data_IF_460452614454
#
_entry.id   IF_460452614454
#
_cell.length_a   1.000
_cell.length_b   1.000
_cell.length_c   1.000
_cell.angle_alpha   90.00
_cell.angle_beta   90.00
_cell.angle_gamma   90.00
#
_symmetry.space_group_name_H-M   'P 1'
#
loop_
_entity.id
_entity.type
_entity.pdbx_description
1 polymer ?
#
# COMPACT_ATOMS: atom_id res chain seq x y z
N UNK A 1 57.10 -56.16 21.39
CA UNK A 1 56.22 -56.63 21.35
C UNK A 1 54.93 -56.29 21.17
N UNK A 2 54.22 -55.75 19.92
CA UNK A 2 53.46 -54.62 20.07
C UNK A 2 51.97 -55.39 20.07
N UNK A 3 51.09 -54.79 20.70
CA UNK A 3 49.69 -55.67 20.55
C UNK A 3 48.97 -54.24 19.79
N UNK A 4 48.44 -54.87 18.53
CA UNK A 4 47.50 -54.30 17.96
C UNK A 4 46.04 -54.75 18.58
N UNK A 5 45.18 -53.41 18.68
CA UNK A 5 43.98 -53.24 19.55
C UNK A 5 43.04 -52.98 17.76
N UNK A 6 42.15 -53.87 17.45
CA UNK A 6 41.47 -54.10 16.08
C UNK A 6 40.05 -53.16 17.31
N UNK A 7 40.02 -51.83 16.84
CA UNK A 7 38.22 -51.25 16.93
C UNK A 7 37.35 -51.59 16.18
N UNK A 8 36.17 -52.37 16.24
CA UNK A 8 35.46 -52.83 15.09
C UNK A 8 34.69 -51.46 15.09
N UNK A 9 34.23 -50.77 14.61
CA UNK A 9 33.22 -49.40 13.82
C UNK A 9 31.95 -50.39 13.52
N UNK A 10 31.17 -50.35 14.57
CA UNK A 10 29.73 -50.75 14.11
C UNK A 10 28.84 -49.44 13.72
N UNK A 11 28.55 -49.25 12.33
CA UNK A 11 27.92 -48.44 11.10
C UNK A 11 26.85 -48.70 11.82
N UNK A 12 25.83 -47.68 12.70
CA UNK A 12 24.27 -47.58 12.90
C UNK A 12 24.03 -46.87 11.80
N UNK A 13 23.11 -47.10 11.09
CA UNK A 13 22.43 -46.86 9.83
C UNK A 13 20.85 -46.16 10.26
N UNK A 14 20.85 -44.69 10.93
CA UNK A 14 19.88 -44.26 11.38
C UNK A 14 19.16 -43.55 10.03
N UNK A 15 18.35 -44.11 9.73
CA UNK A 15 17.57 -43.37 8.70
C UNK A 15 16.59 -42.10 8.90
N UNK A 16 17.30 -40.96 8.30
CA UNK A 16 17.41 -39.97 8.51
C UNK A 16 15.72 -39.77 7.22
N UNK A 17 14.56 -40.02 7.83
CA UNK A 17 13.37 -39.24 7.24
C UNK A 17 13.36 -37.82 7.48
N UNK A 18 13.73 -37.17 6.25
CA UNK A 18 12.99 -35.96 5.92
C UNK A 18 11.94 -36.16 5.51
N UNK A 19 11.13 -35.29 6.78
CA UNK A 19 10.07 -34.75 7.04
C UNK A 19 10.27 -33.47 6.47
N UNK A 20 9.55 -33.20 4.94
CA UNK A 20 9.58 -31.97 4.48
C UNK A 20 8.27 -31.37 5.01
N UNK A 21 8.56 -30.23 6.54
CA UNK A 21 8.09 -29.60 6.80
C UNK A 21 7.60 -28.64 5.68
N UNK A 22 6.91 -28.51 4.88
CA UNK A 22 6.03 -28.01 3.99
C UNK A 22 5.96 -26.31 5.04
N UNK A 23 6.55 -25.66 4.73
CA UNK A 23 6.67 -24.00 5.02
C UNK A 23 5.20 -23.48 4.60
N UNK A 24 4.31 -23.32 5.39
CA UNK A 24 3.08 -22.89 5.12
C UNK A 24 3.64 -21.30 5.18
N UNK A 25 3.56 -21.01 3.89
CA UNK A 25 3.82 -19.19 3.16
C UNK A 25 2.59 -18.92 4.27
N UNK A 26 2.65 -18.35 5.01
CA UNK A 26 1.68 -17.49 5.60
C UNK A 26 1.10 -16.36 4.18
N UNK A 27 -0.12 -16.00 3.66
CA UNK A 27 -0.71 -14.93 3.04
C UNK A 27 0.57 -13.77 3.50
N UNK A 28 1.14 -13.14 2.56
CA UNK A 28 1.80 -12.07 2.30
C UNK A 28 0.41 -11.15 2.64
N UNK A 29 0.00 -10.63 3.40
CA UNK A 29 -0.98 -9.56 3.68
C UNK A 29 -0.53 -8.34 3.07
N UNK A 30 -0.49 -7.84 1.89
CA UNK A 30 -0.89 -6.71 1.24
C UNK A 30 -1.67 -5.48 2.01
N UNK A 31 -0.61 -5.07 2.79
CA UNK A 31 -1.19 -3.89 3.92
C UNK A 31 -1.33 -2.51 3.59
N UNK A 32 -1.07 -2.29 2.39
CA UNK A 32 -1.35 -1.19 1.08
C UNK A 32 0.39 -0.69 2.20
N UNK A 33 0.07 0.90 0.67
CA UNK A 33 1.55 1.30 1.00
C UNK A 33 1.11 2.08 2.31
N UNK A 34 2.50 2.16 3.23
CA UNK A 34 2.23 2.77 4.69
C UNK A 34 3.36 3.68 4.36
N UNK A 35 3.61 4.98 5.29
CA UNK A 35 4.02 6.35 4.92
C UNK A 35 4.48 6.11 6.72
N UNK A 36 5.72 6.04 7.35
CA UNK A 36 5.91 6.70 8.63
C UNK A 36 6.25 8.05 9.00
N UNK A 37 5.64 9.07 9.25
CA UNK A 37 5.43 10.64 9.52
C UNK A 37 6.05 10.34 10.97
N UNK A 38 7.42 11.07 11.30
CA UNK A 38 7.83 11.28 12.34
C UNK A 38 8.70 12.88 12.98
N UNK A 39 8.71 13.32 13.80
CA UNK A 39 9.36 14.59 14.85
C UNK A 39 9.96 13.70 15.70
N UNK A 40 11.46 14.06 15.68
CA UNK A 40 12.26 13.80 17.03
C UNK A 40 13.55 14.53 17.15
N UNK A 41 13.48 15.32 18.12
CA UNK A 41 14.15 16.20 18.92
C UNK A 41 15.03 15.72 19.57
N UNK A 42 15.22 14.89 20.63
CA UNK A 42 15.86 14.19 21.29
C UNK A 42 16.71 13.10 20.47
N UNK A 43 16.18 12.49 19.71
CA UNK A 43 16.44 11.01 19.43
C UNK A 43 15.45 9.95 19.14
N UNK A 44 15.02 10.34 20.78
CA UNK A 44 13.56 9.02 20.94
C UNK A 44 12.56 8.79 20.04
N UNK A 45 11.85 9.43 18.96
CA UNK A 45 11.24 9.06 18.09
C UNK A 45 12.23 8.62 16.85
N UNK A 46 13.50 8.97 16.24
CA UNK A 46 13.94 8.25 15.72
C UNK A 46 14.23 6.79 15.97
N UNK A 47 14.60 6.28 17.00
CA UNK A 47 15.10 5.40 17.79
C UNK A 47 13.79 4.14 17.43
N UNK A 48 12.79 4.74 17.62
CA UNK A 48 11.08 3.88 17.67
C UNK A 48 11.52 3.97 16.20
N UNK A 49 11.12 4.71 15.14
CA UNK A 49 10.72 4.60 13.85
C UNK A 49 12.02 3.89 13.39
N UNK A 50 13.31 3.98 13.47
CA UNK A 50 14.29 2.59 13.45
C UNK A 50 14.03 0.98 13.77
N UNK A 51 13.32 0.59 15.05
CA UNK A 51 12.80 -0.43 15.21
C UNK A 51 11.77 -0.44 14.46
N UNK A 52 10.58 0.08 14.27
CA UNK A 52 9.61 0.03 13.57
C UNK A 52 9.65 -0.38 12.03
N UNK A 53 10.39 0.12 11.51
CA UNK A 53 11.14 -0.06 9.73
C UNK A 53 11.68 -1.37 9.83
N UNK A 54 12.21 -2.48 11.12
CA UNK A 54 12.67 -3.58 10.84
C UNK A 54 11.36 -4.68 10.99
N UNK A 55 10.69 -4.38 10.70
CA UNK A 55 9.10 -5.13 11.34
C UNK A 55 8.14 -4.26 10.74
N UNK A 56 8.42 -3.63 9.52
CA UNK A 56 7.08 -3.28 8.57
C UNK A 56 8.02 -2.62 7.92
N UNK A 57 7.41 -2.78 6.31
CA UNK A 57 7.57 -2.31 4.78
C UNK A 57 7.36 -0.69 5.02
N UNK A 58 7.96 -0.18 5.13
CA UNK A 58 6.96 1.41 5.08
C UNK A 58 8.18 2.71 4.51
N UNK A 59 7.69 3.52 3.78
CA UNK A 59 8.38 5.02 3.36
C UNK A 59 8.74 5.60 5.21
N UNK A 60 9.62 6.35 4.96
CA UNK A 60 9.66 7.18 6.29
C UNK A 60 10.02 8.37 6.13
N UNK A 61 9.51 9.39 6.70
CA UNK A 61 9.45 10.99 6.32
C UNK A 61 10.12 11.65 7.67
N UNK A 62 10.81 12.29 7.71
CA UNK A 62 11.08 13.28 9.38
C UNK A 62 10.46 14.51 8.85
N UNK A 63 9.95 15.16 9.74
CA UNK A 63 9.79 16.18 9.69
C UNK A 63 10.71 16.91 10.12
N UNK A 64 11.13 18.05 9.99
CA UNK A 64 12.28 19.00 10.46
C UNK A 64 11.82 20.61 10.54
N UNK A 65 12.05 21.51 11.83
CA UNK A 65 11.38 22.96 11.57
C UNK A 65 12.33 23.42 10.81
N UNK A 66 12.17 24.70 10.27
CA UNK A 66 12.37 25.57 9.28
C UNK A 66 13.92 26.23 9.69
N UNK A 67 13.43 27.05 10.95
CA UNK A 67 14.89 27.36 11.72
C UNK A 67 15.29 26.02 12.07
N UNK A 68 16.72 26.13 11.98
CA UNK A 68 17.42 25.33 12.44
C UNK A 68 18.55 25.17 14.11
N UNK A 69 18.73 24.55 14.57
CA UNK A 69 19.61 24.67 16.28
C UNK A 69 18.77 25.45 17.21
N UNK A 70 17.54 25.47 17.06
CA UNK A 70 16.42 25.52 17.86
C UNK A 70 16.60 24.96 19.49
N UNK A 71 17.32 25.54 20.50
CA UNK A 71 16.71 25.24 22.04
C UNK A 71 15.72 25.12 22.64
N UNK A 72 15.22 24.55 22.69
CA UNK A 72 13.21 24.24 23.45
C UNK A 72 13.75 24.38 24.52
N UNK A 73 14.34 23.52 25.09
CA UNK A 73 14.65 23.43 26.57
C UNK A 73 15.40 24.46 26.97
N UNK A 74 16.11 25.75 26.11
CA UNK A 74 16.39 26.93 26.57
C UNK A 74 15.62 27.64 27.40
N UNK A 75 16.01 28.66 28.86
CA UNK A 75 15.06 29.72 29.34
C UNK A 75 14.10 29.04 29.58
N UNK A 76 14.19 28.21 30.41
CA UNK A 76 13.01 26.97 31.25
C UNK A 76 11.94 26.76 30.16
N UNK A 77 12.39 26.32 29.02
CA UNK A 77 11.69 25.83 27.90
C UNK A 77 10.67 26.89 27.64
N UNK A 78 11.06 28.19 27.46
CA UNK A 78 10.03 29.44 26.81
C UNK A 78 9.91 29.57 25.61
N UNK A 79 10.66 29.08 24.41
CA UNK A 79 10.16 29.01 23.21
C UNK A 79 9.43 27.71 22.89
N UNK A 80 9.26 26.49 23.16
CA UNK A 80 8.34 25.38 23.47
C UNK A 80 7.36 25.56 23.78
N UNK A 81 7.26 26.73 25.15
CA UNK A 81 6.10 26.84 25.66
C UNK A 81 5.17 28.32 25.10
N UNK A 82 6.34 29.07 24.41
CA UNK A 82 5.44 29.75 23.29
C UNK A 82 4.26 29.43 22.17
N UNK A 83 5.24 28.31 21.65
CA UNK A 83 4.61 28.06 20.40
C UNK A 83 3.20 26.88 20.80
N UNK A 84 3.11 25.96 21.56
CA UNK A 84 2.17 25.21 21.94
C UNK A 84 1.10 26.39 23.01
N UNK A 85 1.50 27.87 23.42
CA UNK A 85 0.27 28.55 23.66
C UNK A 85 -0.02 29.41 22.15
N UNK A 86 0.65 29.35 21.46
CA UNK A 86 -0.05 30.38 20.25
C UNK A 86 -0.94 29.54 19.47
N UNK A 87 -0.59 28.12 19.57
CA UNK A 87 -1.30 27.08 18.94
C UNK A 87 -2.62 27.05 19.58
N UNK A 88 -2.59 26.91 21.17
CA UNK A 88 -3.93 26.73 21.92
C UNK A 88 -4.54 28.17 21.57
N UNK A 89 -4.16 29.07 21.31
CA UNK A 89 -4.66 30.26 21.19
C UNK A 89 -5.86 30.21 19.32
N UNK A 90 -4.88 30.31 18.62
CA UNK A 90 -5.34 30.26 17.79
C UNK A 90 -5.54 29.18 16.43
N UNK A 91 -5.85 27.48 16.92
CA UNK A 91 -5.56 26.80 16.52
C UNK A 91 -5.92 25.81 15.00
N UNK A 92 -6.66 27.25 14.49
CA UNK A 92 -7.39 27.36 12.84
C UNK A 92 -6.58 28.55 12.64
N UNK A 93 -5.36 29.41 12.75
CA UNK A 93 -4.66 30.39 11.85
C UNK A 93 -3.59 29.91 11.52
N UNK A 94 -2.91 29.38 10.40
CA UNK A 94 -1.62 28.98 10.20
C UNK A 94 -0.44 29.74 10.42
N UNK A 95 -0.43 31.09 11.28
CA UNK A 95 0.10 31.77 11.62
C UNK A 95 0.96 30.72 12.70
N UNK A 96 0.09 30.54 13.47
CA UNK A 96 0.22 29.76 15.13
C UNK A 96 1.18 28.76 15.23
N UNK A 97 0.98 28.13 13.97
CA UNK A 97 2.09 26.90 13.63
C UNK A 97 3.24 27.53 13.06
N UNK A 98 4.74 26.90 14.19
CA UNK A 98 5.90 26.87 13.81
C UNK A 98 6.28 26.87 12.25
N UNK A 99 7.29 26.89 12.03
CA UNK A 99 7.29 26.78 10.16
C UNK A 99 7.90 25.51 10.06
N UNK A 100 8.14 24.52 9.03
CA UNK A 100 8.11 23.61 8.64
C UNK A 100 9.19 23.32 7.11
N UNK A 101 10.19 22.55 7.15
CA UNK A 101 10.59 22.44 5.60
C UNK A 101 9.81 21.67 4.89
N UNK A 102 9.94 22.17 4.29
CA UNK A 102 9.21 22.13 2.88
C UNK A 102 9.31 20.82 2.67
N UNK A 103 7.88 19.39 2.30
CA UNK A 103 8.06 18.39 2.55
C UNK A 103 7.39 18.33 1.26
N UNK A 104 8.45 17.06 0.11
CA UNK A 104 8.54 17.27 -0.91
C UNK A 104 7.17 15.47 -0.98
N UNK A 105 7.17 15.02 -0.31
CA UNK A 105 6.38 13.71 -0.96
C UNK A 105 5.19 13.96 -0.66
N UNK A 106 4.85 13.25 -1.93
CA UNK A 106 3.09 12.87 -2.59
C UNK A 106 2.66 11.75 -1.55
N UNK A 107 1.45 12.82 -0.83
CA UNK A 107 0.62 11.54 -0.19
C UNK A 107 -0.48 10.30 -0.66
N UNK A 108 -0.44 11.21 -1.65
CA UNK A 108 -1.07 10.23 -2.84
C UNK A 108 -1.64 8.63 -2.85
N UNK A 109 -0.03 7.94 -2.75
CA UNK A 109 0.24 7.00 -3.35
C UNK A 109 0.58 6.18 -1.16
N UNK A 110 -0.51 6.91 -0.35
CA UNK A 110 -0.16 6.34 0.76
C UNK A 110 -1.13 6.02 0.89
N UNK A 111 -2.04 4.68 1.52
CA UNK A 111 -3.16 4.43 2.01
C UNK A 111 -3.52 4.50 3.61
N UNK A 112 -1.72 4.13 4.54
CA UNK A 112 -1.88 4.49 5.63
C UNK A 112 -0.66 5.04 6.04
N UNK A 113 -0.74 5.78 6.93
CA UNK A 113 -0.18 6.39 7.99
C UNK A 113 0.37 6.61 9.41
N UNK A 114 1.41 6.23 9.71
CA UNK A 114 1.84 5.92 10.94
C UNK A 114 2.20 7.50 11.32
N UNK A 115 1.90 8.24 12.27
CA UNK A 115 2.58 9.18 13.13
C UNK A 115 3.41 8.80 14.53
N UNK A 116 4.51 9.26 14.34
CA UNK A 116 5.39 9.39 15.37
C UNK A 116 6.02 10.49 16.06
N UNK A 117 5.29 11.27 17.29
CA UNK A 117 5.98 12.39 18.35
C UNK A 117 6.25 12.04 19.24
N UNK A 118 6.89 13.11 19.85
CA UNK A 118 7.83 13.69 21.29
C UNK A 118 6.18 14.40 21.73
N UNK A 119 6.13 13.91 23.01
CA UNK A 119 4.83 14.29 23.98
C UNK A 119 5.54 15.96 24.66
N UNK A 120 5.42 17.21 24.05
CA UNK A 120 5.47 18.45 24.75
C UNK A 120 4.54 18.99 25.67
N UNK A 121 4.90 19.10 26.89
CA UNK A 121 3.28 19.75 27.83
C UNK A 121 2.00 19.10 27.56
N UNK A 122 2.38 17.87 27.71
CA UNK A 122 1.28 17.18 27.78
C UNK A 122 0.35 16.72 26.20
N UNK A 123 0.89 17.85 25.76
CA UNK A 123 0.51 18.24 23.61
C UNK A 123 1.41 17.54 23.17
N UNK A 124 0.75 17.43 21.69
CA UNK A 124 1.90 17.20 20.58
C UNK A 124 2.63 17.97 20.46
N UNK A 125 4.35 17.65 19.87
CA UNK A 125 5.31 18.80 19.75
C UNK A 125 4.28 19.63 18.76
N UNK A 126 5.08 21.42 18.48
CA UNK A 126 4.41 22.00 17.52
C UNK A 126 4.79 21.70 16.27
N UNK A 127 6.33 21.36 16.35
CA UNK A 127 6.68 20.55 14.61
C UNK A 127 5.44 19.96 13.85
N UNK A 128 5.51 18.80 14.73
CA UNK A 128 4.40 17.64 14.14
C UNK A 128 3.03 17.88 14.04
N UNK A 129 2.90 19.30 15.12
CA UNK A 129 1.28 19.78 14.46
C UNK A 129 1.09 20.54 13.65
N UNK A 130 2.47 21.03 12.88
CA UNK A 130 2.53 21.84 11.80
C UNK A 130 2.47 21.12 10.90
N UNK A 131 3.03 20.04 10.82
CA UNK A 131 3.04 19.15 9.60
C UNK A 131 1.10 18.59 9.14
N UNK A 132 0.57 18.26 10.27
CA UNK A 132 -0.59 18.06 10.54
C UNK A 132 -1.86 19.03 10.11
N UNK A 133 -1.53 19.84 10.75
CA UNK A 133 -2.30 20.86 10.16
C UNK A 133 -2.39 21.13 8.78
N UNK A 134 -1.07 21.68 8.25
CA UNK A 134 -0.94 21.25 6.88
C UNK A 134 -1.17 20.12 5.51
N UNK A 135 -1.02 19.29 6.07
CA UNK A 135 -1.56 18.13 5.15
C UNK A 135 -2.92 17.30 5.78
N UNK A 136 -3.60 18.12 6.67
CA UNK A 136 -4.85 17.49 7.03
C UNK A 136 -5.21 17.09 5.46
N UNK A 137 -5.84 18.32 4.64
CA UNK A 137 -6.69 17.83 3.28
C UNK A 137 -6.45 16.28 2.67
N UNK A 138 -5.03 16.27 2.58
CA UNK A 138 -4.00 15.26 1.67
C UNK A 138 -4.45 14.00 2.85
N UNK A 139 -4.71 14.26 4.18
CA UNK A 139 -4.50 12.90 4.86
C UNK A 139 -5.69 12.54 5.38
N UNK A 140 -6.91 13.21 4.24
CA UNK A 140 -8.67 12.63 4.67
C UNK A 140 -8.84 11.56 4.06
N UNK A 141 -9.37 10.41 4.53
CA UNK A 141 -9.81 9.10 4.22
C UNK A 141 -8.94 8.20 3.74
N UNK A 142 -7.94 8.46 4.69
CA UNK A 142 -6.66 7.49 5.34
C UNK A 142 -6.69 6.90 6.58
N UNK A 143 -6.03 6.18 6.39
CA UNK A 143 -5.96 5.27 7.73
C UNK A 143 -4.86 5.71 8.39
N UNK A 144 -4.65 6.05 9.75
CA UNK A 144 -3.76 6.93 10.23
C UNK A 144 -3.69 6.62 12.01
N UNK A 145 -2.28 5.74 11.95
CA UNK A 145 -2.31 5.46 13.71
C UNK A 145 -1.27 6.15 14.14
N UNK A 146 -1.09 5.86 15.44
CA UNK A 146 -0.08 7.01 16.34
C UNK A 146 0.80 6.68 17.33
N UNK A 147 2.06 6.98 17.35
CA UNK A 147 2.94 6.55 18.57
C UNK A 147 3.15 7.51 19.08
N UNK A 148 3.60 7.95 20.44
CA UNK A 148 4.00 8.78 21.20
C UNK A 148 4.74 8.18 22.06
N UNK A 149 6.26 9.21 22.23
CA UNK A 149 7.07 8.75 23.08
C UNK A 149 7.61 10.50 24.40
N UNK A 150 7.45 10.12 25.30
CA UNK A 150 7.26 10.44 26.55
C UNK A 150 8.20 10.24 27.46
N UNK A 151 8.34 10.76 28.46
CA UNK A 151 9.15 10.70 29.51
C UNK A 151 8.43 10.07 30.44
N UNK A 152 7.29 10.21 31.02
CA UNK A 152 6.47 9.68 32.13
C UNK A 152 4.64 10.04 32.45
N UNK A 153 4.50 11.28 31.14
CA UNK A 153 3.37 11.81 31.11
C UNK A 153 2.18 10.97 30.13
N UNK A 154 1.31 10.83 30.34
CA UNK A 154 0.30 10.35 29.74
C UNK A 154 -0.09 11.16 28.44
N UNK A 155 -0.32 10.18 27.19
CA UNK A 155 -0.70 10.63 26.36
C UNK A 155 -2.10 11.11 25.38
N UNK A 156 -2.85 11.76 26.46
CA UNK A 156 -4.38 12.06 25.96
C UNK A 156 -4.57 13.20 25.48
N UNK A 157 -3.45 14.29 25.78
CA UNK A 157 -3.83 15.36 24.89
C UNK A 157 -2.99 15.67 23.77
N UNK A 158 -2.12 14.86 23.41
CA UNK A 158 -1.43 14.02 22.29
C UNK A 158 -2.51 13.87 21.16
N UNK A 159 -3.27 12.79 21.64
CA UNK A 159 -4.38 11.95 21.26
C UNK A 159 -5.25 12.93 20.17
N UNK A 160 -5.54 13.87 21.88
CA UNK A 160 -6.77 15.31 21.61
C UNK A 160 -6.46 15.83 20.97
N UNK A 161 -5.09 16.20 20.08
CA UNK A 161 -4.44 17.07 18.99
C UNK A 161 -4.31 16.55 17.97
N UNK A 162 -3.71 15.42 17.95
CA UNK A 162 -4.13 14.61 16.51
C UNK A 162 -5.46 14.48 16.20
N UNK A 163 -6.51 13.89 16.93
CA UNK A 163 -7.99 13.95 16.45
C UNK A 163 -8.26 15.40 16.14
N UNK A 164 -8.25 16.08 16.68
CA UNK A 164 -8.03 17.92 16.73
C UNK A 164 -7.86 17.91 15.01
N UNK A 165 -6.56 17.43 14.35
CA UNK A 165 -5.99 17.63 13.27
C UNK A 165 -6.63 17.44 12.18
N UNK A 166 -6.68 15.96 12.44
CA UNK A 166 -7.40 15.00 11.67
C UNK A 166 -8.43 14.57 11.52
N UNK A 167 -9.67 15.29 11.51
CA UNK A 167 -10.64 14.97 11.67
C UNK A 167 -11.41 13.96 11.33
N UNK A 168 -11.00 14.00 9.82
CA UNK A 168 -11.43 13.15 8.41
C UNK A 168 -10.78 11.90 8.08
N UNK A 169 -9.84 11.06 9.14
CA UNK A 169 -9.06 9.91 9.05
C UNK A 169 -10.16 8.63 9.61
N UNK A 170 -9.07 7.90 8.92
CA UNK A 170 -9.95 6.27 9.98
C UNK A 170 -8.66 5.90 10.59
N UNK A 171 -9.29 5.84 11.96
CA UNK A 171 -8.14 5.91 13.12
C UNK A 171 -7.69 3.96 12.94
N UNK A 172 -6.53 3.75 12.93
CA UNK A 172 -6.25 2.17 13.10
C UNK A 172 -6.42 1.11 13.97
N UNK A 173 -6.58 1.97 15.19
CA UNK A 173 -6.29 1.54 16.25
C UNK A 173 -5.55 2.62 17.64
N UNK A 174 -5.48 1.92 19.21
CA UNK A 174 -5.47 3.08 20.00
C UNK A 174 -3.87 3.17 19.30
N UNK A 175 -3.29 4.67 20.36
CA UNK A 175 -2.00 5.16 20.29
C UNK A 175 -1.24 4.36 21.18
N UNK A 176 0.19 4.22 21.11
CA UNK A 176 1.09 3.08 21.27
C UNK A 176 2.17 4.05 22.31
N UNK A 177 1.83 4.29 23.09
CA UNK A 177 2.43 5.11 24.13
C UNK A 177 3.99 4.30 24.56
N UNK A 178 5.15 4.64 24.41
CA UNK A 178 6.50 4.67 24.50
C UNK A 178 6.74 5.44 25.64
N UNK A 179 7.31 5.06 26.96
CA UNK A 179 7.56 6.15 27.92
C UNK A 179 9.24 5.37 28.71
N UNK A 180 9.33 6.10 29.54
CA UNK A 180 10.90 5.72 29.83
C UNK A 180 10.69 3.99 31.11
N UNK A 181 9.79 3.76 30.91
CA UNK A 181 9.34 2.40 32.27
C UNK A 181 9.27 1.54 30.73
N UNK A 182 8.81 1.70 29.94
CA UNK A 182 8.78 0.21 28.73
C UNK A 182 9.47 0.65 27.47
N UNK A 183 10.59 1.84 27.59
CA UNK A 183 11.78 1.77 26.11
C UNK A 183 12.34 0.53 25.92
N UNK A 184 12.95 0.06 26.95
CA UNK A 184 13.51 -1.52 26.76
C UNK A 184 12.48 -2.18 25.68
N UNK A 185 11.69 -2.18 25.97
CA UNK A 185 10.45 -3.23 25.23
C UNK A 185 10.24 -3.15 24.18
N UNK A 186 11.09 -1.55 23.44
CA UNK A 186 9.73 -1.06 22.37
C UNK A 186 9.78 -2.06 21.08
N UNK A 187 10.79 -3.06 20.75
CA UNK A 187 10.43 -3.96 19.65
C UNK A 187 9.11 -4.78 20.00
N UNK A 188 8.70 -5.43 21.16
CA UNK A 188 8.23 -6.41 21.63
C UNK A 188 6.59 -5.66 21.41
N UNK A 189 6.92 -4.25 21.67
CA UNK A 189 5.46 -3.25 21.97
C UNK A 189 4.78 -3.06 20.68
N UNK A 190 6.07 -2.73 19.71
CA UNK A 190 6.06 -2.04 18.08
C UNK A 190 5.13 -3.37 17.97
N UNK A 191 6.06 -4.56 17.38
CA UNK A 191 4.99 -5.89 17.72
C UNK A 191 3.97 -5.97 17.32
N UNK A 192 3.53 -6.04 18.89
CA UNK A 192 2.46 -6.44 19.31
C UNK A 192 1.12 -5.52 19.12
N UNK A 193 1.73 -4.12 18.57
CA UNK A 193 0.49 -3.07 18.32
C UNK A 193 0.48 -3.15 17.04
N UNK A 194 1.32 -3.45 16.07
CA UNK A 194 1.46 -3.96 14.36
C UNK A 194 0.62 -4.31 14.35
N UNK A 195 0.31 -5.54 15.04
CA UNK A 195 -0.50 -6.74 14.68
C UNK A 195 -2.31 -6.40 15.00
N UNK A 196 -2.22 -5.43 15.91
CA UNK A 196 -3.88 -4.96 16.25
C UNK A 196 -4.19 -3.92 15.30
N UNK A 197 -3.63 -3.24 14.30
CA UNK A 197 -3.67 -1.97 13.70
C UNK A 197 -4.58 -2.48 12.05
N UNK A 198 -5.70 -1.88 11.95
CA UNK A 198 -6.41 -2.35 10.99
C UNK A 198 -6.13 -1.34 9.71
N UNK A 199 -4.92 -1.94 9.24
CA UNK A 199 -4.10 -1.40 7.97
C UNK A 199 -4.91 -1.47 6.96
N UNK A 200 -5.49 0.01 6.12
CA UNK A 200 -6.25 -0.59 4.69
C UNK A 200 -5.09 -1.11 4.10
N UNK A 201 -5.93 -2.63 3.56
CA UNK A 201 -5.38 -3.01 2.95
C UNK A 201 -5.18 -2.24 1.43
N UNK A 202 -4.73 -2.24 0.91
CA UNK A 202 -4.87 -1.91 -0.92
C UNK A 202 -5.65 -2.80 -0.96
N UNK A 203 -7.36 -2.11 -1.64
CA UNK A 203 -8.00 -2.98 -2.71
C UNK A 203 -7.27 -3.63 -3.36
N UNK A 204 -6.55 -3.74 -3.71
CA UNK A 204 -5.06 -4.53 -4.50
C UNK A 204 -5.86 -6.03 -4.10
N UNK A 205 -6.83 -6.92 -4.04
CA UNK A 205 -6.88 -8.22 -4.72
C UNK A 205 -5.95 -7.78 -5.88
N UNK A 206 -4.76 -8.62 -6.26
CA UNK A 206 -3.80 -8.54 -7.11
C UNK A 206 -4.49 -8.07 -8.49
N UNK A 207 -4.43 -6.97 -8.46
CA UNK A 207 -5.51 -5.96 -9.14
C UNK A 207 -4.63 -6.24 -10.76
N UNK A 208 -5.08 -6.90 -10.90
CA UNK A 208 -5.18 -7.42 -12.71
C UNK A 208 -5.81 -6.35 -13.42
N UNK A 209 -5.22 -6.73 -14.99
CA UNK A 209 -5.93 -6.21 -16.55
C UNK A 209 -5.51 -7.16 -17.27
N UNK A 210 -6.60 -7.33 -18.10
CA UNK A 210 -6.84 -8.11 -19.22
C UNK A 210 -5.67 -7.74 -20.32
N UNK A 211 -5.17 -8.37 -20.39
CA UNK A 211 -4.24 -7.89 -22.10
C UNK A 211 -4.59 -8.82 -22.99
N UNK A 212 -5.49 -8.31 -23.90
CA UNK A 212 -6.49 -9.09 -25.06
C UNK A 212 -5.16 -8.92 -26.44
N UNK A 213 -4.80 -10.20 -27.16
CA UNK A 213 -4.55 -10.03 -29.00
C UNK A 213 -5.58 -11.19 -29.51
N UNK A 214 -5.91 -10.98 -30.44
CA UNK A 214 -6.51 -11.51 -31.55
C UNK A 214 -7.40 -12.69 -30.81
N UNK A 215 -8.08 -12.07 -29.86
CA UNK A 215 -9.07 -12.83 -29.00
C UNK A 215 -8.41 -13.99 -27.58
N UNK A 216 -7.37 -13.57 -27.73
CA UNK A 216 -6.23 -14.36 -26.51
C UNK A 216 -6.57 -13.02 -25.76
N UNK A 217 -6.73 -14.23 -24.28
CA UNK A 217 -6.08 -13.07 -23.10
C UNK A 217 -5.12 -13.62 -22.09
N UNK A 218 -4.61 -12.31 -21.49
CA UNK A 218 -3.72 -12.91 -20.44
C UNK A 218 -3.76 -11.87 -19.58
N UNK A 219 -3.74 -12.18 -18.13
CA UNK A 219 -3.59 -11.21 -17.31
C UNK A 219 -2.26 -10.67 -16.63
N UNK A 220 -2.10 -9.10 -16.26
CA UNK A 220 -1.10 -8.85 -16.17
C UNK A 220 -1.49 -8.36 -14.67
N UNK A 221 -0.46 -8.88 -13.79
CA UNK A 221 -1.04 -8.66 -12.49
C UNK A 221 -0.24 -7.21 -12.53
N UNK A 222 -1.03 -6.18 -12.18
CA UNK A 222 -0.85 -4.84 -11.18
C UNK A 222 -0.20 -4.61 -10.18
N UNK A 223 1.11 -3.39 -10.24
CA UNK A 223 1.94 -3.20 -8.71
C UNK A 223 1.32 -2.20 -8.65
N UNK A 224 1.19 -1.85 -7.57
CA UNK A 224 0.34 -0.50 -6.32
C UNK A 224 1.45 0.60 -6.59
N UNK A 225 1.24 1.44 -7.77
CA UNK A 225 1.50 2.84 -7.47
C UNK A 225 0.73 4.16 -8.14
N UNK A 226 1.14 4.60 -8.16
CA UNK A 226 0.05 6.18 -9.40
C UNK A 226 -0.05 5.98 -10.50
N UNK A 227 0.65 5.03 -11.16
CA UNK A 227 0.92 4.95 -12.72
C UNK A 227 -0.48 4.13 -13.21
N UNK A 228 -0.46 3.11 -12.11
CA UNK A 228 -1.14 1.60 -12.38
C UNK A 228 -2.78 2.58 -12.06
N UNK A 229 -2.75 3.17 -11.04
CA UNK A 229 -4.06 3.78 -9.90
C UNK A 229 -4.62 4.55 -11.44
N UNK A 230 -3.78 5.52 -12.10
CA UNK A 230 -4.36 6.34 -12.69
C UNK A 230 -4.70 5.14 -14.43
N UNK A 231 -3.77 4.15 -14.29
CA UNK A 231 -4.46 3.64 -15.63
C UNK A 231 -5.97 2.62 -15.12
N UNK A 232 -5.91 2.49 -14.02
CA UNK A 232 -7.04 1.51 -13.67
C UNK A 232 -7.94 2.40 -13.54
N UNK A 233 -8.63 3.45 -12.97
CA UNK A 233 -9.68 4.39 -13.31
C UNK A 233 -9.76 4.91 -14.71
N UNK A 234 -8.78 5.02 -15.45
CA UNK A 234 -9.15 4.98 -17.15
C UNK A 234 -10.07 3.77 -17.72
N UNK A 235 -9.32 2.82 -17.09
CA UNK A 235 -10.17 1.43 -17.90
C UNK A 235 -11.64 1.16 -17.19
N UNK A 236 -11.96 1.71 -15.70
CA UNK A 236 -13.45 2.02 -15.84
C UNK A 236 -13.74 2.53 -16.38
N UNK A 237 -13.56 3.39 -16.92
CA UNK A 237 -13.95 4.38 -18.12
C UNK A 237 -14.49 3.49 -19.56
N UNK A 238 -14.20 2.34 -19.51
CA UNK A 238 -14.14 1.41 -20.77
C UNK A 238 -12.61 0.95 -21.65
N UNK A 239 -12.83 -0.47 -21.93
CA UNK A 239 -11.36 -1.03 -22.33
C UNK A 239 -11.02 -0.32 -23.35
N UNK A 240 -9.19 -0.20 -23.26
CA UNK A 240 -8.34 0.70 -24.19
C UNK A 240 -7.70 0.23 -25.09
N UNK A 241 -8.05 0.27 -26.37
CA UNK A 241 -7.23 -0.62 -27.65
C UNK A 241 -6.16 0.17 -28.54
N UNK A 242 -5.00 0.09 -28.19
CA UNK A 242 -3.98 0.57 -28.53
C UNK A 242 -3.10 -0.65 -29.64
N UNK A 243 -2.37 0.37 -30.95
CA UNK A 243 -1.60 -0.65 -32.01
C UNK A 243 -0.16 -0.04 -31.08
N UNK A 244 0.44 -1.29 -31.32
CA UNK A 244 1.75 -1.84 -30.36
C UNK A 244 2.57 -1.99 -31.35
N UNK A 245 4.03 -1.99 -31.63
CA UNK A 245 4.75 -2.38 -32.62
C UNK A 245 6.44 -3.13 -32.07
N UNK A 246 6.51 -3.71 -32.37
CA UNK A 246 8.00 -4.38 -31.93
C UNK A 246 8.88 -3.62 -32.12
N UNK A 247 10.14 -3.53 -30.82
CA UNK A 247 11.62 -2.60 -30.83
C UNK A 247 12.30 -3.82 -30.57
N UNK A 248 13.89 -3.51 -31.10
CA UNK A 248 14.52 -4.87 -30.83
C UNK A 248 13.91 -6.38 -31.35
N UNK A 249 14.61 -7.00 -30.18
CA UNK A 249 14.00 -8.35 -30.37
C UNK A 249 13.92 -8.69 -28.70
N UNK A 250 12.83 -7.71 -27.92
CA UNK A 250 12.96 -7.75 -26.67
C UNK A 250 11.53 -7.43 -26.32
N UNK A 251 10.92 -5.99 -26.65
CA UNK A 251 9.70 -5.96 -26.40
C UNK A 251 8.45 -5.30 -27.58
N UNK A 252 7.27 -4.87 -27.19
CA UNK A 252 6.68 -4.36 -28.35
C UNK A 252 6.18 -3.19 -27.25
N UNK A 253 6.19 -2.08 -28.20
CA UNK A 253 5.43 -0.52 -27.71
C UNK A 253 4.34 0.43 -28.44
N UNK A 254 4.42 1.28 -27.46
CA UNK A 254 3.36 2.09 -28.29
C UNK A 254 2.43 3.06 -27.79
N UNK A 255 1.74 4.04 -27.89
CA UNK A 255 1.33 4.84 -27.41
C UNK A 255 0.33 3.96 -26.37
N UNK A 256 -0.31 4.95 -25.45
CA UNK A 256 -1.43 4.48 -24.79
C UNK A 256 -2.57 5.79 -25.46
N UNK A 257 -2.12 6.89 -25.83
CA UNK A 257 -3.32 7.50 -26.34
C UNK A 257 -3.56 8.76 -25.11
N UNK A 258 -3.05 8.44 -23.99
CA UNK A 258 -2.67 9.36 -22.69
C UNK A 258 -1.98 9.06 -21.87
N UNK A 259 -1.89 10.57 -21.14
CA UNK A 259 -0.42 10.58 -19.79
C UNK A 259 -1.03 9.73 -18.70
N UNK A 260 -0.06 9.07 -18.07
CA UNK A 260 0.27 8.39 -16.17
C UNK A 260 0.98 9.27 -15.51
N UNK A 261 0.75 9.46 -14.50
CA UNK A 261 1.62 9.93 -13.40
C UNK A 261 3.02 8.66 -13.62
N UNK A 262 4.03 9.55 -13.22
CA UNK A 262 5.77 8.41 -13.66
C UNK A 262 6.29 8.94 -12.10
N UNK A 263 6.88 6.96 -11.66
CA UNK A 263 7.63 7.48 -10.87
C UNK A 263 8.89 6.00 -11.27
N UNK A 264 9.40 7.17 -12.55
CA UNK A 264 10.92 6.01 -12.99
C UNK A 264 12.18 5.62 -12.51
N UNK A 265 12.09 4.44 -12.58
CA UNK A 265 12.98 3.63 -11.77
C UNK A 265 13.82 3.28 -12.77
N UNK A 266 15.07 3.08 -12.42
CA UNK A 266 16.08 2.22 -13.92
C UNK A 266 16.23 0.99 -13.45
N UNK A 267 15.81 -0.16 -14.02
CA UNK A 267 15.47 -1.53 -14.16
C UNK A 267 15.98 -2.48 -15.10
N UNK A 268 16.36 -3.11 -15.08
CA UNK A 268 16.44 -4.39 -16.08
C UNK A 268 15.33 -5.49 -16.34
N UNK A 269 14.82 -4.61 -17.35
CA UNK A 269 13.35 -5.46 -18.09
C UNK A 269 13.27 -6.35 -18.36
N UNK A 270 12.23 -7.66 -17.79
CA UNK A 270 12.36 -9.04 -18.48
C UNK A 270 11.65 -9.64 -18.70
N UNK A 271 11.15 -10.90 -19.08
CA UNK A 271 10.21 -11.32 -20.17
C UNK A 271 8.75 -11.32 -18.93
N UNK A 272 7.60 -10.95 -19.92
CA UNK A 272 6.56 -10.77 -19.20
C UNK A 272 6.17 -9.27 -18.30
N UNK A 273 7.35 -8.56 -17.93
CA UNK A 273 7.24 -7.15 -17.62
C UNK A 273 6.49 -6.46 -18.55
N UNK A 274 5.08 -5.28 -17.73
CA UNK A 274 5.09 -4.47 -18.53
C UNK A 274 5.40 -3.29 -17.58
N UNK A 275 5.65 -1.59 -18.68
CA UNK A 275 6.07 -0.64 -18.04
C UNK A 275 5.77 0.24 -19.09
N UNK A 276 5.51 1.38 -18.27
CA UNK A 276 5.76 2.98 -18.73
C UNK A 276 6.23 3.46 -19.45
N UNK A 277 6.67 4.13 -20.11
CA UNK A 277 7.86 4.57 -20.54
C UNK A 277 7.70 6.36 -21.22
N UNK A 278 8.10 6.74 -21.00
CA UNK A 278 7.83 9.30 -20.79
C UNK A 278 6.82 8.95 -20.71
N UNK A 279 5.87 8.28 -19.85
CA UNK A 279 4.46 9.22 -19.12
C UNK A 279 3.22 8.59 -20.54
N UNK A 280 3.37 8.24 -21.38
CA UNK A 280 2.37 8.09 -22.25
C UNK A 280 2.41 6.63 -22.58
N UNK A 281 3.70 6.06 -23.23
CA UNK A 281 3.53 4.38 -23.89
C UNK A 281 3.89 3.39 -22.98
N UNK A 282 2.78 2.49 -23.25
CA UNK A 282 3.11 1.04 -22.79
C UNK A 282 4.45 0.00 -23.50
N UNK A 283 5.28 -0.79 -22.56
CA UNK A 283 6.07 -1.43 -23.37
C UNK A 283 5.71 -2.72 -22.48
N UNK A 284 6.18 -4.01 -23.34
CA UNK A 284 5.70 -5.31 -23.03
C UNK A 284 6.80 -6.10 -23.25
N UNK A 285 7.50 -6.46 -22.41
CA UNK A 285 8.86 -7.35 -22.89
C UNK A 285 8.25 -8.59 -23.01
N UNK A 286 9.06 -9.33 -23.69
CA UNK A 286 9.40 -10.78 -24.22
C UNK A 286 10.53 -11.26 -23.96
N UNK A 287 11.63 -10.41 -24.28
CA UNK A 287 13.39 -10.28 -23.98
C UNK A 287 13.75 -9.42 -23.19
N UNK A 288 15.08 -8.93 -23.05
CA UNK A 288 15.32 -8.05 -21.57
C UNK A 288 15.81 -6.94 -22.23
N UNK A 289 16.07 -5.72 -21.41
CA UNK A 289 16.24 -4.31 -21.77
C UNK A 289 16.65 -3.74 -19.97
N UNK A 290 17.33 -2.41 -20.22
CA UNK A 290 17.76 -2.00 -18.85
C UNK A 290 17.13 -0.22 -19.67
N UNK A 291 16.42 0.30 -19.05
CA UNK A 291 16.67 1.35 -19.16
C UNK A 291 15.64 1.97 -17.85
N UNK A 292 15.43 3.57 -18.01
CA UNK A 292 14.60 4.33 -16.99
C UNK A 292 13.42 3.96 -17.11
N UNK A 293 11.70 3.14 -16.52
CA UNK A 293 10.88 2.79 -16.33
C UNK A 293 10.26 3.05 -15.01
N UNK A 294 8.45 3.44 -15.05
CA UNK A 294 7.52 3.47 -14.15
C UNK A 294 6.87 2.09 -14.55
N UNK A 295 6.96 0.95 -13.25
CA UNK A 295 6.64 -0.40 -13.48
C UNK A 295 4.78 -0.33 -13.22
N UNK A 296 4.31 -1.25 -14.19
CA UNK A 296 2.71 -1.48 -14.16
C UNK A 296 2.57 -2.59 -13.77
N UNK A 297 2.87 -3.65 -14.34
CA UNK A 297 2.98 -4.70 -14.13
C UNK A 297 3.51 -5.90 -14.51
N UNK A 298 3.17 -7.73 -14.28
CA UNK A 298 3.54 -8.77 -15.18
C UNK A 298 2.83 -9.64 -14.97
N UNK A 299 3.10 -10.02 -16.43
CA UNK A 299 2.49 -11.38 -17.32
C UNK A 299 3.35 -12.33 -16.58
N UNK A 300 2.39 -13.51 -15.45
CA UNK A 300 2.83 -14.40 -15.49
C UNK A 300 2.80 -15.83 -16.08
N UNK A 301 3.73 -17.13 -15.60
CA UNK A 301 2.88 -18.26 -16.43
C UNK A 301 3.35 -18.75 -17.67
N UNK A 302 4.09 -17.68 -18.21
CA UNK A 302 4.49 -17.89 -19.54
C UNK A 302 5.87 -17.85 -19.64
N UNK A 303 6.73 -18.97 -20.31
CA UNK A 303 8.27 -18.33 -20.85
C UNK A 303 8.80 -17.58 -22.01
N UNK A 304 9.62 -16.99 -21.84
CA UNK A 304 10.31 -16.03 -23.15
C UNK A 304 9.18 -16.50 -24.78
N UNK A 305 9.45 -17.30 -25.44
CA UNK A 305 9.10 -18.10 -26.26
C UNK A 305 7.52 -18.03 -26.31
N UNK A 306 6.88 -18.27 -25.37
CA UNK A 306 5.08 -18.25 -24.77
C UNK A 306 4.91 -16.81 -25.70
N UNK A 307 5.88 -16.01 -25.01
CA UNK A 307 5.23 -14.43 -24.57
C UNK A 307 5.27 -14.08 -25.53
N UNK A 308 6.88 -14.21 -26.34
CA UNK A 308 7.21 -13.84 -28.17
C UNK A 308 6.02 -13.81 -28.64
N UNK A 309 5.40 -15.44 -28.57
CA UNK A 309 4.32 -15.34 -29.23
C UNK A 309 3.30 -15.02 -29.47
N UNK A 310 2.79 -14.66 -28.28
CA UNK A 310 1.31 -14.42 -27.60
C UNK A 310 1.69 -12.50 -27.89
N UNK A 311 2.66 -12.21 -27.80
CA UNK A 311 2.81 -10.85 -27.92
C UNK A 311 3.17 -10.25 -29.35
N UNK A 312 3.00 -11.41 -30.26
CA UNK A 312 3.27 -11.30 -31.93
C UNK A 312 5.06 -10.50 -31.97
N UNK A 313 5.76 -11.00 -31.34
CA UNK A 313 7.07 -10.24 -31.54
C UNK A 313 7.54 -10.43 -32.61
N UNK A 314 8.47 -9.64 -33.41
CA UNK A 314 8.58 -9.10 -34.32
C UNK A 314 8.10 -8.53 -35.69
N UNK A 315 6.58 -8.01 -35.22
CA UNK A 315 5.60 -7.77 -36.43
C UNK A 315 5.38 -6.07 -35.98
N UNK A 316 4.45 -5.67 -36.33
CA UNK A 316 4.23 -4.25 -36.32
C UNK A 316 2.34 -4.60 -36.18
N UNK A 317 2.14 -2.86 -36.28
CA UNK A 317 0.61 -3.11 -36.07
C UNK A 317 -0.30 -4.08 -35.34
N UNK A 318 0.16 -3.94 -34.11
CA UNK A 318 -0.32 -5.33 -32.98
C UNK A 318 -1.70 -4.52 -32.45
N UNK A 319 -2.61 -4.98 -32.73
CA UNK A 319 -3.80 -4.15 -31.66
C UNK A 319 -3.63 -5.00 -30.40
N UNK A 320 -3.77 -4.68 -29.54
CA UNK A 320 -3.46 -4.62 -28.49
C UNK A 320 -4.82 -4.49 -27.64
N UNK A 321 -5.81 -4.80 -26.69
CA UNK A 321 -6.88 -4.37 -25.86
C UNK A 321 -6.60 -4.68 -24.29
N UNK A 322 -6.91 -3.46 -23.91
CA UNK A 322 -6.48 -3.67 -22.22
C UNK A 322 -8.05 -3.30 -21.72
N UNK A 323 -8.49 -4.41 -20.74
CA UNK A 323 -9.53 -4.35 -19.89
C UNK A 323 -9.48 -4.51 -18.25
N UNK A 324 -10.29 -4.16 -17.47
CA UNK A 324 -10.14 -4.35 -16.26
C UNK A 324 -11.12 -6.34 -16.23
N UNK A 325 -10.91 -7.64 -15.40
CA UNK A 325 -11.69 -8.09 -15.62
C UNK A 325 -12.87 -7.96 -15.25
N UNK A 326 -13.90 -8.74 -16.28
CA UNK A 326 -15.69 -8.58 -15.79
C UNK A 326 -15.35 -8.95 -14.35
N UNK A 327 -15.73 -8.18 -13.05
CA UNK A 327 -16.13 -9.03 -12.02
C UNK A 327 -16.95 -9.88 -12.33
N UNK A 328 -17.06 -11.21 -12.14
CA UNK A 328 -17.66 -12.20 -11.80
C UNK A 328 -18.21 -11.88 -10.47
N UNK A 329 -19.42 -10.90 -10.57
CA UNK A 329 -20.34 -10.71 -8.89
C UNK A 329 -20.46 -11.96 -8.36
N UNK A 330 -19.28 -12.33 -7.42
CA UNK A 330 -19.28 -13.23 -6.49
C UNK A 330 -20.89 -13.86 -6.02
N UNK A 331 -21.74 -14.41 -6.75
CA UNK A 331 -22.61 -15.07 -6.27
C UNK A 331 -22.47 -15.55 -4.79
N UNK A 332 -23.17 -14.75 -3.65
CA UNK A 332 -22.96 -15.10 -2.21
C UNK A 332 -23.72 -16.70 -2.39
N UNK A 333 -23.28 -17.12 -1.89
CA UNK A 333 -23.44 -19.05 -1.80
C UNK A 333 -24.15 -18.47 -0.76
N UNK A 334 -25.52 -18.40 -1.00
CA UNK A 334 -26.52 -18.26 -0.19
C UNK A 334 -26.52 -20.04 0.13
N UNK A 335 -26.37 -20.21 1.58
CA UNK A 335 -26.82 -21.33 1.93
C UNK A 335 -27.97 -22.04 1.07
N UNK A 336 -28.46 -22.74 0.80
CA UNK A 336 -29.69 -23.29 0.22
C UNK A 336 -30.51 -23.74 1.73
N UNK A 337 -30.93 -23.07 1.94
CA UNK A 337 -32.44 -23.10 3.05
C UNK A 337 -33.58 -22.50 2.78
N UNK A 338 -34.66 -22.99 2.02
CA UNK A 338 -35.90 -22.75 1.63
C UNK A 338 -35.87 -21.13 1.19
N UNK A 339 -35.59 -20.71 -0.02
CA UNK A 339 -35.64 -19.58 -0.46
C UNK A 339 -37.56 -20.03 -1.37
N UNK A 340 -38.38 -19.33 -0.96
CA UNK A 340 -39.54 -19.27 -1.39
C UNK A 340 -39.25 -17.88 -2.64
N UNK A 341 -40.01 -18.65 -3.87
CA UNK A 341 -39.76 -17.92 -5.22
C UNK A 341 -40.35 -16.65 -5.31
N UNK A 342 -39.06 -15.75 -4.72
CA UNK A 342 -38.47 -14.36 -4.69
C UNK A 342 -39.15 -13.75 -5.96
N UNK A 343 -39.74 -12.70 -6.56
CA UNK A 343 -39.57 -12.05 -7.86
C UNK A 343 -39.02 -10.47 -7.23
N UNK A 344 -38.28 -10.16 -8.79
CA UNK A 344 -37.48 -8.84 -8.45
C UNK A 344 -38.10 -7.95 -9.92
N UNK A 345 -37.82 -6.58 -9.63
CA UNK A 345 -38.48 -5.80 -10.25
C UNK A 345 -36.96 -5.65 -11.59
N UNK A 346 -36.91 -5.16 -12.60
CA UNK A 346 -35.57 -5.13 -13.60
C UNK A 346 -34.70 -4.00 -13.18
N UNK A 347 -34.95 -3.58 -11.76
CA UNK A 347 -34.33 -2.29 -10.78
C UNK A 347 -34.02 -3.35 -9.92
N UNK A 348 -34.13 -4.64 -9.78
CA UNK A 348 -33.55 -4.89 -8.29
C UNK A 348 -34.30 -5.06 -7.16
N UNK A 349 -35.56 -4.46 -6.93
CA UNK A 349 -36.87 -4.55 -5.83
C UNK A 349 -37.21 -5.20 -6.20
N UNK A 350 -37.72 -6.06 -4.39
CA UNK A 350 -38.16 -7.05 -4.42
C UNK A 350 -39.76 -6.81 -4.99
N UNK A 351 -40.70 -7.68 -5.11
CA UNK A 351 -42.08 -7.82 -5.77
C UNK A 351 -43.09 -8.98 -5.31
N UNK A 352 -43.39 -8.03 -4.02
CA UNK A 352 -44.27 -8.74 -3.61
C UNK A 352 -45.90 -9.50 -4.33
N UNK A 353 -46.15 -8.45 -4.74
CA UNK A 353 -47.57 -8.75 -5.56
C UNK A 353 -47.38 -8.20 -7.17
N UNK A 354 -46.42 -9.37 -8.20
CA UNK A 354 -46.85 -9.06 -9.34
C UNK A 354 -48.20 -8.84 -10.02
N UNK A 355 -47.54 -7.77 -10.88
CA UNK A 355 -48.74 -7.75 -12.45
C UNK A 355 -48.05 -8.33 -13.50
N UNK A 356 -49.06 -8.36 -14.60
CA UNK A 356 -48.38 -8.76 -16.08
C UNK A 356 -47.16 -8.07 -16.30
N UNK A 357 -46.07 -8.59 -16.14
CA UNK A 357 -44.61 -7.80 -16.25
C UNK A 357 -43.25 -9.13 -16.61
N UNK A 358 -42.17 -7.91 -16.72
CA UNK A 358 -40.80 -8.91 -16.80
C UNK A 358 -40.31 -8.50 -15.86
N UNK A 359 -39.94 -9.73 -14.86
CA UNK A 359 -39.21 -10.08 -13.75
C UNK A 359 -37.64 -10.31 -13.56
N UNK A 360 -37.35 -10.58 -12.70
CA UNK A 360 -36.04 -11.74 -13.07
C UNK A 360 -36.58 -12.55 -11.18
N UNK A 361 -36.27 -13.53 -12.05
CA UNK A 361 -36.29 -15.25 -10.35
C UNK A 361 -35.63 -15.75 -10.58
N UNK A 362 -34.42 -15.90 -9.33
CA UNK A 362 -33.53 -16.67 -9.33
C UNK A 362 -32.70 -16.59 -10.36
N UNK A 363 -32.07 -15.03 -10.55
CA UNK A 363 -31.91 -14.54 -11.72
C UNK A 363 -31.75 -14.61 -13.00
N UNK A 364 -33.16 -15.21 -13.52
CA UNK A 364 -33.47 -15.36 -15.06
C UNK A 364 -34.35 -14.36 -15.17
N UNK A 365 -34.48 -13.79 -16.18
CA UNK A 365 -35.93 -13.25 -16.69
C UNK A 365 -37.14 -14.02 -16.69
N UNK A 366 -37.98 -13.49 -16.29
CA UNK A 366 -39.52 -14.21 -16.48
C UNK A 366 -40.17 -13.09 -17.29
N UNK A 367 -41.43 -13.42 -17.69
CA UNK A 367 -42.87 -12.66 -17.85
C UNK A 367 -43.62 -13.57 -16.89
N UNK A 368 -44.64 -12.87 -16.48
CA UNK A 368 -45.44 -12.87 -15.91
C UNK A 368 -46.87 -12.18 -16.54
#
# INVERSE_FOLDING_TARGET
MYRQIIILLSILLMGCSTENEAQESNPVVNKGKTLIVYYSYTGNCSAIVNTMTKQLEADVLEVQPAEKGLKYEANNYALGTQLLNAIKANPNDGNSYPAIDPVQTSLDSYQNVIIVTPLWWSQMAAIMQSYLFQNAPKLSGKNVALVVSSHSSGISGVVADAKRLLPDVTWMGDALWINNSNRSNTASLLQDWLKKLNFKQSNMETQTMNLTIDGKVQAVTLVDNAATQALVAKLQEGAVTVTLNTNGDFEIWGSLGFSLPTSNEYINGQPGDVVLYGGSNICIFYGSNSYSYTRLGKIAGLSADELKAFLKGGQSNISVTLSLPVSSVSAHHVNDSEEKDVLYSLNGQRVDNPSRGIYIKKGKKVVL
#
